data_IF_817336718461
#
_entry.id   IF_817336718461
#
_cell.length_a   1.000
_cell.length_b   1.000
_cell.length_c   1.000
_cell.angle_alpha   90.00
_cell.angle_beta   90.00
_cell.angle_gamma   90.00
#
_symmetry.space_group_name_H-M   'P 1'
#
loop_
_entity.id
_entity.type
_entity.pdbx_description
1 polymer ?
#
# COMPACT_ATOMS: atom_id res chain seq x y z
N UNK A 1 -14.81 -0.19 -27.76
CA UNK A 1 -15.76 -0.82 -27.72
C UNK A 1 -15.51 -1.13 -26.17
N UNK A 2 -16.20 -1.52 -25.20
CA UNK A 2 -16.85 -1.69 -24.04
C UNK A 2 -16.85 -3.10 -23.88
N UNK A 3 -15.82 -4.07 -23.43
CA UNK A 3 -15.78 -5.58 -23.98
C UNK A 3 -16.84 -6.18 -22.40
N UNK A 4 -17.37 -7.31 -22.83
CA UNK A 4 -18.23 -7.29 -21.50
C UNK A 4 -17.27 -8.35 -20.89
N UNK A 5 -17.34 -7.96 -19.02
CA UNK A 5 -16.29 -8.79 -18.32
C UNK A 5 -16.64 -10.11 -18.78
N UNK A 6 -15.37 -10.95 -19.26
CA UNK A 6 -15.45 -12.72 -19.14
C UNK A 6 -14.72 -13.04 -17.74
N UNK A 7 -15.77 -13.92 -17.28
CA UNK A 7 -16.03 -14.63 -16.33
C UNK A 7 -14.88 -16.12 -16.47
N UNK A 8 -14.42 -16.27 -15.53
CA UNK A 8 -13.26 -17.33 -15.02
C UNK A 8 -14.34 -18.30 -15.04
N UNK A 9 -13.52 -19.27 -15.35
CA UNK A 9 -14.28 -20.94 -15.15
C UNK A 9 -13.82 -20.83 -13.46
N UNK A 10 -15.00 -21.97 -13.04
CA UNK A 10 -14.90 -21.97 -11.89
C UNK A 10 -14.02 -23.42 -11.54
N UNK A 11 -13.00 -23.27 -10.50
CA UNK A 11 -12.10 -24.50 -10.60
C UNK A 11 -12.77 -25.70 -9.22
N UNK A 12 -12.58 -26.69 -9.19
CA UNK A 12 -12.95 -27.35 -8.61
C UNK A 12 -11.74 -27.70 -7.40
N UNK A 13 -11.79 -27.79 -5.98
CA UNK A 13 -10.76 -28.17 -5.06
C UNK A 13 -10.47 -29.70 -4.48
N UNK A 14 -9.52 -30.13 -4.16
CA UNK A 14 -9.38 -31.45 -4.24
C UNK A 14 -10.27 -31.49 -2.44
N UNK A 15 -11.02 -30.49 -1.86
CA UNK A 15 -11.99 -30.63 -0.73
C UNK A 15 -13.57 -30.61 -1.08
N UNK A 16 -13.46 -30.98 -2.52
CA UNK A 16 -15.28 -31.20 -2.88
C UNK A 16 -15.48 -29.27 -3.10
N UNK A 17 -15.19 -28.10 -2.44
CA UNK A 17 -15.37 -26.91 -2.85
C UNK A 17 -14.86 -26.35 -4.07
N UNK A 18 -15.77 -25.84 -4.99
CA UNK A 18 -15.89 -25.32 -6.37
C UNK A 18 -15.27 -23.32 -5.86
N UNK A 19 -14.18 -23.16 -6.22
CA UNK A 19 -14.04 -21.32 -6.43
C UNK A 19 -14.56 -20.90 -7.33
N UNK A 20 -15.57 -20.03 -7.11
CA UNK A 20 -15.48 -19.16 -8.74
C UNK A 20 -14.37 -18.26 -8.61
N UNK A 21 -14.36 -18.23 -10.04
CA UNK A 21 -13.31 -17.32 -10.86
C UNK A 21 -13.63 -15.73 -10.54
N UNK A 22 -12.65 -14.62 -10.48
CA UNK A 22 -12.97 -13.16 -10.88
C UNK A 22 -13.07 -13.05 -12.05
N UNK A 23 -14.51 -12.14 -12.28
CA UNK A 23 -14.34 -11.42 -13.34
C UNK A 23 -13.68 -10.70 -13.90
N UNK A 24 -13.12 -10.40 -15.19
CA UNK A 24 -12.18 -9.19 -15.87
C UNK A 24 -12.19 -8.72 -16.79
N UNK A 25 -11.54 -8.44 -17.25
CA UNK A 25 -11.86 -6.92 -18.32
C UNK A 25 -10.94 -6.77 -19.31
N UNK A 26 -10.12 -6.63 -20.61
CA UNK A 26 -9.06 -6.50 -20.95
C UNK A 26 -8.79 -4.82 -21.61
N UNK A 27 -8.40 -4.12 -20.97
CA UNK A 27 -8.45 -2.65 -21.66
C UNK A 27 -6.60 -2.05 -21.95
N UNK A 28 -6.09 -2.32 -23.50
CA UNK A 28 -5.01 -2.43 -24.06
C UNK A 28 -3.88 -3.46 -23.26
N UNK A 29 -3.12 -2.88 -22.75
CA UNK A 29 -2.02 -3.58 -21.82
C UNK A 29 -2.55 -4.13 -20.62
N UNK A 30 -3.69 -3.47 -20.14
CA UNK A 30 -4.20 -3.93 -18.94
C UNK A 30 -5.11 -4.51 -18.63
N UNK A 31 -5.01 -5.39 -17.74
CA UNK A 31 -6.06 -7.05 -16.89
C UNK A 31 -6.91 -5.41 -15.79
N UNK A 32 -8.49 -5.72 -16.05
CA UNK A 32 -8.93 -5.32 -14.66
C UNK A 32 -9.91 -6.38 -14.14
N UNK A 33 -9.71 -6.55 -13.06
CA UNK A 33 -9.80 -7.98 -12.27
C UNK A 33 -11.28 -7.07 -11.82
N UNK A 34 -12.35 -7.76 -11.65
CA UNK A 34 -13.65 -7.46 -10.76
C UNK A 34 -13.50 -8.29 -9.43
N UNK A 35 -13.68 -7.58 -8.26
CA UNK A 35 -13.51 -8.44 -7.11
C UNK A 35 -14.52 -7.78 -6.06
N UNK A 36 -15.49 -8.85 -5.71
CA UNK A 36 -17.05 -8.09 -4.56
C UNK A 36 -15.86 -8.63 -3.14
N UNK A 37 -16.49 -7.85 -2.27
CA UNK A 37 -16.16 -7.79 -1.22
C UNK A 37 -17.21 -6.84 -0.54
N UNK A 38 -17.92 -7.77 1.02
CA UNK A 38 -19.16 -7.25 1.23
C UNK A 38 -20.25 -6.22 0.61
N UNK A 39 -20.43 -6.81 -0.98
CA UNK A 39 -21.44 -6.19 -1.50
C UNK A 39 -20.47 -5.64 -2.72
N UNK A 40 -19.73 -4.83 -2.20
CA UNK A 40 -19.00 -3.66 -3.17
C UNK A 40 -18.11 -4.18 -3.89
N UNK A 41 -18.45 -3.97 -5.56
CA UNK A 41 -17.21 -4.24 -6.26
C UNK A 41 -15.96 -3.40 -6.17
N UNK A 42 -15.10 -3.80 -6.69
CA UNK A 42 -13.68 -3.14 -6.62
C UNK A 42 -13.02 -3.59 -7.54
N UNK A 43 -12.51 -2.84 -8.23
CA UNK A 43 -11.43 -2.91 -9.79
C UNK A 43 -9.93 -2.59 -9.01
N UNK A 44 -9.66 -4.11 -9.79
CA UNK A 44 -8.45 -4.50 -9.55
C UNK A 44 -7.53 -4.26 -11.09
N UNK A 45 -6.52 -3.53 -10.82
CA UNK A 45 -5.57 -3.31 -12.61
C UNK A 45 -4.13 -4.29 -12.19
N UNK A 46 -4.14 -5.04 -13.54
CA UNK A 46 -2.80 -5.45 -13.20
C UNK A 46 -2.22 -5.58 -14.58
N UNK A 47 -1.12 -5.84 -15.22
CA UNK A 47 -0.63 -6.18 -16.82
C UNK A 47 -1.00 -7.37 -17.26
N UNK A 48 -1.11 -6.95 -18.14
CA UNK A 48 -2.02 -8.28 -19.35
C UNK A 48 -0.55 -9.44 -19.20
N UNK A 49 0.63 -9.11 -19.20
CA UNK A 49 1.58 -9.84 -19.52
C UNK A 49 1.69 -10.76 -18.17
N UNK A 50 1.57 -10.48 -16.73
CA UNK A 50 1.02 -10.97 -15.53
C UNK A 50 -0.28 -12.19 -15.52
N UNK A 51 -0.78 -12.08 -16.29
CA UNK A 51 -1.66 -12.48 -16.47
C UNK A 51 -2.46 -14.31 -16.33
N UNK A 52 -1.02 -15.09 -16.82
CA UNK A 52 -0.83 -15.99 -16.81
C UNK A 52 -0.44 -16.49 -15.13
N UNK A 53 -0.23 -15.82 -14.61
CA UNK A 53 0.42 -15.71 -12.75
C UNK A 53 -0.65 -15.65 -12.09
N UNK A 54 -1.78 -14.32 -12.18
CA UNK A 54 -2.74 -13.86 -11.68
C UNK A 54 -3.93 -14.94 -11.91
N UNK A 55 -3.85 -15.38 -12.77
CA UNK A 55 -5.14 -16.46 -13.07
C UNK A 55 -5.15 -18.02 -12.73
N UNK A 56 -4.21 -17.73 -12.00
CA UNK A 56 -4.01 -19.22 -11.32
C UNK A 56 -4.51 -19.48 -9.55
N UNK A 57 -5.37 -18.07 -9.42
CA UNK A 57 -5.88 -17.26 -8.38
C UNK A 57 -6.94 -17.19 -8.18
N UNK A 58 -8.25 -16.77 -7.16
CA UNK A 58 -9.08 -16.24 -6.54
C UNK A 58 -8.68 -15.48 -5.68
N UNK A 59 -8.59 -14.17 -5.97
CA UNK A 59 -8.41 -12.79 -5.63
C UNK A 59 -9.73 -12.13 -5.03
N UNK A 60 -9.66 -11.58 -3.56
CA UNK A 60 -10.31 -10.82 -3.06
C UNK A 60 -9.52 -9.67 -1.84
N UNK A 61 -10.39 -8.58 -1.82
CA UNK A 61 -9.52 -7.54 -0.99
C UNK A 61 -9.79 -7.73 0.59
N UNK A 62 -8.47 -8.20 1.36
CA UNK A 62 -8.09 -7.92 2.89
C UNK A 62 -9.03 -6.21 3.29
N UNK A 63 -10.09 -6.33 4.09
CA UNK A 63 -10.23 -5.21 4.30
C UNK A 63 -9.78 -4.61 5.16
N UNK A 64 -8.67 -5.08 6.56
CA UNK A 64 -7.82 -4.84 6.87
C UNK A 64 -7.09 -4.41 6.71
N UNK A 65 -6.34 -4.76 5.51
CA UNK A 65 -4.83 -4.19 5.44
C UNK A 65 -5.11 -3.36 4.14
N UNK A 66 -6.17 -4.01 3.59
CA UNK A 66 -6.76 -3.13 1.72
C UNK A 66 -5.71 -3.66 0.56
N UNK A 67 -4.75 -5.01 0.69
CA UNK A 67 -4.14 -5.51 -0.08
C UNK A 67 -5.39 -6.47 -1.25
N UNK A 68 -4.77 -6.66 -2.02
CA UNK A 68 -5.29 -8.03 -2.23
C UNK A 68 -4.85 -9.58 -2.74
N UNK A 69 -5.30 -10.22 -2.15
CA UNK A 69 -5.05 -11.67 -1.72
C UNK A 69 -5.81 -12.49 -2.27
N UNK A 70 -5.02 -13.82 -1.99
CA UNK A 70 -5.69 -15.36 -2.76
C UNK A 70 -5.09 -16.22 -0.93
N UNK A 71 -5.75 -17.32 -0.54
CA UNK A 71 -5.53 -18.16 -0.16
C UNK A 71 -5.11 -19.36 -0.51
N UNK A 72 -4.05 -19.53 -0.84
CA UNK A 72 -3.35 -21.18 -1.26
C UNK A 72 -3.86 -22.27 -0.32
N UNK A 73 -4.71 -23.33 -0.51
CA UNK A 73 -4.49 -24.38 0.38
C UNK A 73 -3.71 -25.78 -0.45
N UNK A 74 -2.76 -26.38 0.76
CA UNK A 74 -2.40 -27.76 0.42
C UNK A 74 -3.07 -28.66 1.66
N UNK A 75 -4.00 -29.42 0.87
CA UNK A 75 -4.77 -30.51 1.52
C UNK A 75 -6.03 -30.22 2.60
N UNK A 76 -5.36 -30.40 4.12
CA UNK A 76 -6.19 -29.67 4.85
C UNK A 76 -5.95 -28.31 5.46
N UNK A 77 -4.49 -27.92 5.12
CA UNK A 77 -3.78 -26.89 5.70
C UNK A 77 -3.84 -25.85 4.81
N UNK A 78 -4.34 -24.21 5.66
CA UNK A 78 -3.97 -23.18 5.17
C UNK A 78 -2.63 -22.45 4.78
N UNK A 79 -1.85 -23.10 4.11
CA UNK A 79 -0.21 -22.95 3.89
C UNK A 79 0.09 -21.74 4.18
N UNK A 80 -0.20 -20.81 3.16
CA UNK A 80 -0.06 -19.19 3.10
C UNK A 80 -1.02 -17.98 2.16
N UNK A 81 -0.99 -17.12 2.57
CA UNK A 81 -1.59 -15.75 1.95
C UNK A 81 -1.06 -15.09 1.33
N UNK A 82 -1.28 -15.46 -0.18
CA UNK A 82 -0.44 -15.07 -1.90
C UNK A 82 -1.40 -13.49 -1.75
N UNK A 83 0.00 -12.63 -1.88
CA UNK A 83 -0.64 -11.18 -2.27
C UNK A 83 -0.09 -11.08 -3.84
N UNK A 84 -1.21 -10.21 -4.28
CA UNK A 84 -1.10 -10.32 -5.77
C UNK A 84 0.50 -8.99 -6.20
N UNK A 85 1.04 -7.98 -5.83
CA UNK A 85 1.93 -7.65 -5.57
C UNK A 85 3.19 -8.61 -5.26
N UNK A 86 2.85 -8.72 -4.49
CA UNK A 86 4.01 -10.09 -4.55
C UNK A 86 4.61 -10.88 -5.32
N UNK A 87 3.69 -11.77 -6.10
CA UNK A 87 3.75 -12.47 -6.63
C UNK A 87 3.84 -12.04 -8.15
N UNK A 88 3.34 -11.11 -8.69
CA UNK A 88 4.03 -10.18 -9.72
C UNK A 88 5.34 -9.85 -9.72
N UNK A 89 5.91 -9.44 -8.65
CA UNK A 89 7.01 -9.11 -8.63
C UNK A 89 8.49 -10.29 -8.14
N UNK A 90 7.51 -11.76 -8.19
CA UNK A 90 8.29 -12.71 -7.67
C UNK A 90 9.13 -12.93 -6.15
N UNK A 91 8.44 -12.05 -5.13
CA UNK A 91 8.48 -11.16 -4.09
C UNK A 91 8.32 -12.80 -3.20
N UNK A 92 8.77 -13.79 -3.25
CA UNK A 92 8.54 -15.53 -2.97
C UNK A 92 8.87 -14.98 -1.38
N UNK A 93 10.56 -14.41 -1.47
CA UNK A 93 11.26 -14.41 -0.10
C UNK A 93 10.54 -13.47 1.17
N UNK A 94 10.17 -13.79 2.35
CA UNK A 94 9.32 -12.75 3.47
C UNK A 94 10.41 -11.40 3.59
N UNK A 95 11.91 -11.49 3.38
CA UNK A 95 12.49 -10.27 3.52
C UNK A 95 12.59 -9.38 2.23
N UNK A 96 11.85 -9.29 1.26
CA UNK A 96 11.88 -8.34 -0.10
C UNK A 96 10.39 -8.04 0.16
N UNK A 97 9.99 -6.83 0.57
CA UNK A 97 9.16 -5.52 0.51
C UNK A 97 8.97 -4.91 -0.26
N UNK A 98 7.69 -5.52 -1.20
CA UNK A 98 6.96 -4.45 -2.44
C UNK A 98 6.16 -3.96 -1.64
N UNK A 99 6.05 -2.06 -2.43
CA UNK A 99 5.80 -1.11 -2.47
C UNK A 99 4.73 -0.42 -3.26
N UNK A 100 3.63 -0.14 -3.01
CA UNK A 100 2.78 0.41 -4.18
C UNK A 100 2.84 2.16 -4.65
N UNK A 101 3.73 2.58 -5.54
CA UNK A 101 4.07 3.85 -5.67
C UNK A 101 3.01 4.81 -5.83
N UNK A 102 2.11 4.79 -6.16
CA UNK A 102 0.60 5.74 -5.83
C UNK A 102 -0.17 5.40 -4.66
N UNK A 103 0.55 4.52 -3.82
CA UNK A 103 -0.35 4.23 -2.65
C UNK A 103 -1.40 3.40 -2.63
N UNK A 104 -2.12 2.75 -4.34
CA UNK A 104 -3.17 2.48 -4.02
C UNK A 104 -2.73 0.95 -4.44
N UNK A 105 -3.23 -0.03 -3.05
CA UNK A 105 -3.14 -1.21 -3.21
C UNK A 105 -4.02 -1.94 -4.45
N UNK A 106 -5.05 -1.48 -4.68
CA UNK A 106 -6.04 -2.32 -5.81
C UNK A 106 -5.05 -2.12 -7.47
N UNK A 107 -3.99 -1.20 -7.89
CA UNK A 107 -3.15 -0.84 -8.60
C UNK A 107 -2.02 -1.90 -8.63
N UNK A 108 -1.88 -3.30 -8.93
CA UNK A 108 -1.04 -4.00 -9.06
C UNK A 108 0.17 -4.11 -10.34
N UNK A 109 -0.23 -3.17 -11.27
CA UNK A 109 0.58 -3.06 -12.49
C UNK A 109 1.94 -3.00 -12.13
N UNK A 110 3.16 -3.69 -12.68
CA UNK A 110 4.74 -3.43 -12.35
C UNK A 110 4.96 -2.36 -12.07
N UNK A 111 4.47 -1.01 -13.19
CA UNK A 111 4.84 0.30 -13.60
C UNK A 111 4.38 1.01 -11.63
N UNK A 112 3.41 0.45 -11.02
CA UNK A 112 3.17 0.76 -9.57
C UNK A 112 4.31 -0.02 -8.51
N UNK A 113 4.56 -0.30 -8.65
CA UNK A 113 4.95 -1.31 -7.81
C UNK A 113 6.81 -1.14 -7.57
N UNK A 114 7.25 -1.50 -6.89
CA UNK A 114 9.12 -0.81 -6.48
C UNK A 114 9.37 -2.20 -5.26
N UNK A 115 10.70 -2.78 -5.38
CA UNK A 115 11.17 -3.18 -4.36
C UNK A 115 11.64 -1.99 -2.97
N UNK A 116 11.09 -2.08 -1.74
CA UNK A 116 11.92 -1.38 -1.09
C UNK A 116 12.05 -2.38 0.55
N UNK A 117 13.28 -1.47 0.65
CA UNK A 117 13.95 -1.98 2.50
C UNK A 117 12.74 -1.74 3.39
N UNK A 118 12.89 -2.29 4.51
CA UNK A 118 11.90 -2.10 5.47
C UNK A 118 11.62 -0.76 5.85
N UNK A 119 13.09 -0.22 5.98
CA UNK A 119 13.01 1.35 6.47
C UNK A 119 12.03 2.56 5.43
N UNK A 120 11.88 1.68 3.74
CA UNK A 120 11.67 2.73 2.66
C UNK A 120 9.87 2.70 3.07
N UNK A 121 9.59 0.85 3.28
CA UNK A 121 8.49 1.04 3.46
C UNK A 121 7.63 1.26 5.04
N UNK A 122 8.17 2.10 5.71
CA UNK A 122 8.21 2.27 7.20
C UNK A 122 8.00 3.73 6.77
N UNK A 123 8.54 4.33 5.90
CA UNK A 123 8.03 5.81 5.53
C UNK A 123 6.80 6.12 4.97
N UNK A 124 6.20 5.40 4.03
CA UNK A 124 5.05 5.18 3.51
C UNK A 124 3.74 5.05 4.33
N UNK A 125 4.24 4.69 5.61
CA UNK A 125 3.16 4.10 6.34
C UNK A 125 2.65 6.04 6.98
N UNK A 126 3.05 7.00 7.00
CA UNK A 126 2.13 7.65 7.86
C UNK A 126 2.85 9.18 7.01
N UNK A 127 1.56 9.38 5.97
CA UNK A 127 1.48 10.62 5.36
C UNK A 127 -0.18 10.84 5.40
N UNK A 128 -0.79 10.86 7.12
CA UNK A 128 -2.28 11.56 6.67
C UNK A 128 -1.64 12.73 6.10
N UNK A 129 -2.47 13.26 5.21
CA UNK A 129 -2.08 14.41 4.24
C UNK A 129 -2.27 15.97 4.82
N UNK A 130 -3.03 15.29 6.00
CA UNK A 130 -3.09 16.58 7.02
C UNK A 130 -2.12 16.94 8.48
N UNK A 131 -0.80 16.22 8.35
CA UNK A 131 0.10 16.93 9.39
C UNK A 131 1.28 17.14 8.93
N UNK A 132 1.62 17.92 9.04
CA UNK A 132 3.17 18.55 8.81
C UNK A 132 4.09 18.07 10.10
N UNK A 133 5.19 17.31 9.08
CA UNK A 133 6.21 16.27 9.69
C UNK A 133 6.59 17.32 10.79
N UNK A 134 6.60 16.67 11.99
CA UNK A 134 7.54 17.54 13.29
C UNK A 134 6.47 18.02 13.97
N UNK A 135 4.98 18.31 13.76
CA UNK A 135 4.18 18.60 15.00
C UNK A 135 3.04 17.37 15.59
N UNK A 136 3.15 17.09 16.73
CA UNK A 136 2.35 16.08 16.77
C UNK A 136 1.25 16.75 18.28
N UNK A 137 0.04 16.57 18.34
CA UNK A 137 -0.49 16.75 19.50
C UNK A 137 -0.18 16.02 20.90
N UNK A 138 0.10 16.14 21.63
CA UNK A 138 0.49 15.47 22.98
C UNK A 138 -0.80 15.41 23.84
N UNK A 139 -1.20 13.98 24.37
CA UNK A 139 -2.29 13.96 25.32
C UNK A 139 -2.44 14.50 26.06
N UNK A 140 -1.53 15.47 26.61
CA UNK A 140 -2.00 17.29 27.38
C UNK A 140 -1.35 18.35 26.64
N UNK A 141 -2.72 18.72 26.40
CA UNK A 141 -2.95 20.20 26.15
C UNK A 141 -1.90 20.86 25.20
N UNK A 142 -0.79 20.64 25.10
CA UNK A 142 0.41 21.03 24.40
C UNK A 142 0.84 20.92 23.46
N UNK A 143 0.75 21.64 22.31
CA UNK A 143 1.81 20.99 20.58
C UNK A 143 3.44 21.08 20.99
N UNK A 144 3.80 20.36 20.28
CA UNK A 144 5.29 20.68 20.32
C UNK A 144 5.54 20.35 18.90
N UNK A 145 6.89 21.92 18.85
CA UNK A 145 7.30 21.89 17.73
C UNK A 145 8.72 20.93 17.56
N UNK A 146 9.32 20.39 16.59
CA UNK A 146 10.72 19.66 16.94
C UNK A 146 11.18 19.50 15.53
N UNK A 147 12.54 19.89 15.35
CA UNK A 147 13.32 19.14 14.39
C UNK A 147 14.76 18.89 14.59
N UNK A 148 15.53 17.94 13.58
CA UNK A 148 16.46 17.30 13.80
C UNK A 148 17.74 18.19 13.16
N UNK A 149 18.95 18.26 13.29
CA UNK A 149 20.02 19.10 12.95
C UNK A 149 20.75 18.20 13.28
N UNK A 150 21.86 17.75 12.65
CA UNK A 150 23.34 17.17 12.79
C UNK A 150 22.97 15.74 13.80
N UNK A 151 21.92 15.11 13.80
CA UNK A 151 21.30 14.06 14.19
C UNK A 151 21.15 14.38 16.06
N UNK A 152 21.09 15.60 16.30
CA UNK A 152 20.83 16.14 17.55
C UNK A 152 19.09 16.48 17.42
N UNK A 153 17.96 16.22 18.25
CA UNK A 153 16.67 16.52 18.14
C UNK A 153 16.71 17.97 18.94
N UNK A 154 15.99 18.73 18.26
CA UNK A 154 15.40 20.23 19.25
C UNK A 154 14.01 19.61 19.13
N UNK A 155 13.29 20.29 20.31
CA UNK A 155 11.75 19.92 21.03
C UNK A 155 11.63 21.28 21.87
N UNK A 156 10.39 21.70 21.07
CA UNK A 156 9.97 22.67 22.22
C UNK A 156 8.63 22.53 22.17
N UNK A 157 7.99 22.63 23.23
CA UNK A 157 6.14 22.78 23.60
C UNK A 157 5.60 24.43 23.60
N UNK A 158 4.73 24.39 23.38
CA UNK A 158 3.56 25.84 23.04
C UNK A 158 2.36 24.99 23.21
N UNK A 159 1.64 26.46 23.89
CA UNK A 159 0.08 25.89 24.03
C UNK A 159 -1.14 25.90 22.46
N UNK A 160 -0.57 26.56 21.51
CA UNK A 160 -1.29 26.60 20.67
C UNK A 160 -0.56 26.20 19.26
N UNK A 161 -1.22 25.81 18.08
CA UNK A 161 -0.66 25.07 16.84
C UNK A 161 -0.14 26.72 16.34
N UNK A 162 -0.29 27.18 16.17
CA UNK A 162 0.06 28.65 15.47
C UNK A 162 1.42 29.05 15.93
N UNK A 163 1.81 28.70 17.29
CA UNK A 163 3.22 28.99 18.06
C UNK A 163 4.22 27.86 17.85
N UNK A 164 3.74 26.73 17.69
CA UNK A 164 4.32 25.75 17.42
C UNK A 164 5.08 25.58 15.63
N UNK A 165 3.94 26.38 15.04
CA UNK A 165 4.54 26.59 13.33
C UNK A 165 5.58 27.18 13.19
N UNK A 166 5.18 28.48 14.23
CA UNK A 166 6.04 29.85 13.80
C UNK A 166 7.72 29.49 14.48
N UNK A 167 7.44 28.98 15.46
CA UNK A 167 8.96 28.22 16.17
C UNK A 167 9.61 26.91 14.61
N UNK A 168 8.72 26.37 14.19
CA UNK A 168 9.02 25.25 13.33
C UNK A 168 9.89 26.07 12.36
N UNK A 169 8.95 26.63 11.52
CA UNK A 169 9.70 27.73 10.40
C UNK A 169 10.48 28.65 10.74
N UNK A 170 10.99 29.14 12.01
CA UNK A 170 12.12 29.58 12.19
C UNK A 170 13.05 28.67 12.56
N UNK A 171 13.09 27.75 12.89
CA UNK A 171 14.47 26.27 13.14
C UNK A 171 14.26 26.33 11.51
N UNK A 172 13.63 26.14 10.70
CA UNK A 172 14.05 25.87 9.66
C UNK A 172 14.95 27.01 8.41
N UNK A 173 14.70 28.50 9.03
CA UNK A 173 14.71 29.70 8.21
C UNK A 173 16.51 29.39 8.92
N UNK A 174 16.67 28.95 10.07
CA UNK A 174 18.15 29.21 10.90
C UNK A 174 18.86 28.51 10.44
N UNK A 175 18.40 26.90 10.48
CA UNK A 175 19.65 25.85 10.01
C UNK A 175 19.24 25.26 9.07
N UNK A 176 18.20 26.00 7.88
CA UNK A 176 18.49 25.42 6.93
C UNK A 176 18.21 26.66 5.49
N UNK A 177 19.24 27.24 5.34
CA UNK A 177 18.80 28.51 4.54
C UNK A 177 18.80 28.47 3.25
N UNK A 178 19.25 27.07 2.84
CA UNK A 178 19.47 26.43 1.23
C UNK A 178 18.30 25.68 0.84
N UNK A 179 17.56 25.51 1.33
CA UNK A 179 15.93 24.60 1.32
C UNK A 179 16.62 23.04 1.29
N UNK A 180 17.58 22.50 1.59
CA UNK A 180 17.67 21.11 1.73
C UNK A 180 16.78 20.21 2.84
N UNK A 181 15.95 19.39 2.09
CA UNK A 181 15.50 18.73 2.95
C UNK A 181 15.79 18.02 3.76
N UNK A 182 15.75 18.70 5.22
CA UNK A 182 15.95 17.77 6.34
C UNK A 182 15.46 16.57 6.38
N UNK A 183 16.39 15.57 6.28
CA UNK A 183 15.50 14.04 5.87
C UNK A 183 14.73 13.77 7.49
N UNK A 184 13.39 13.09 7.26
CA UNK A 184 12.43 13.30 7.76
C UNK A 184 12.87 12.00 9.25
#
# INVERSE_FOLDING_TARGET
MIIAPIKKPSRPRPCGVTLKGNEYRIEGDTIILLIVCKGVTYEVYADYEDYPLISKYTWYKNLTTGYVQSKERFGRTINKGVYMHRLIMGAERKSLYIDHINGDKLDNRRRNLRSCSPSQNGHNKHHTANKVVGVCKVIRVDYLAQIQINNKPYRKSFKTYEEALAQRKAWEKEFNPSGLQTKP
#
